data_IF_467309579411
#
_entry.id   IF_467309579411
#
_cell.length_a   1.000
_cell.length_b   1.000
_cell.length_c   1.000
_cell.angle_alpha   90.00
_cell.angle_beta   90.00
_cell.angle_gamma   90.00
#
_symmetry.space_group_name_H-M   'P 1'
#
loop_
_entity.id
_entity.type
_entity.pdbx_description
1 polymer ?
#
# COMPACT_ATOMS: atom_id res chain seq x y z
N UNK A 1 -25.30 22.51 -5.77
CA UNK A 1 -23.86 21.67 -4.74
C UNK A 1 -22.71 21.36 -5.88
N UNK A 2 -21.94 21.83 -5.27
CA UNK A 2 -20.49 21.36 -6.43
C UNK A 2 -19.94 20.07 -5.84
N UNK A 3 -19.60 19.49 -6.95
CA UNK A 3 -19.30 17.80 -6.59
C UNK A 3 -17.67 18.39 -7.20
N UNK A 4 -16.60 17.51 -6.26
CA UNK A 4 -15.39 17.59 -6.99
C UNK A 4 -14.90 16.14 -7.00
N UNK A 5 -14.40 15.87 -8.39
CA UNK A 5 -13.76 14.37 -8.43
C UNK A 5 -12.15 14.33 -8.64
N UNK A 6 -11.81 13.66 -7.91
CA UNK A 6 -9.92 13.49 -8.02
C UNK A 6 -9.33 11.69 -8.53
N UNK A 7 -8.36 11.79 -9.36
CA UNK A 7 -8.05 10.59 -9.41
C UNK A 7 -6.79 10.47 -9.27
N UNK A 8 -6.63 9.56 -8.66
CA UNK A 8 -4.98 8.93 -7.62
C UNK A 8 -4.78 7.74 -9.18
N UNK A 9 -3.44 7.39 -8.74
CA UNK A 9 -3.12 6.53 -9.54
C UNK A 9 -2.28 5.69 -8.72
N UNK A 10 -2.15 4.21 -8.36
CA UNK A 10 -1.54 3.74 -7.97
C UNK A 10 -0.66 2.78 -9.14
N UNK A 11 0.80 2.76 -8.90
CA UNK A 11 1.86 2.11 -9.29
C UNK A 11 2.40 0.44 -8.34
N UNK A 12 1.73 -0.49 -8.93
CA UNK A 12 2.39 -1.62 -8.60
C UNK A 12 3.24 -2.67 -9.14
N UNK A 13 4.28 -2.89 -8.15
CA UNK A 13 5.10 -3.40 -9.35
C UNK A 13 5.99 -4.24 -8.43
N UNK A 14 5.96 -5.45 -8.80
CA UNK A 14 6.10 -7.36 -8.44
C UNK A 14 7.80 -7.37 -9.17
N UNK A 15 8.53 -8.27 -8.30
CA UNK A 15 9.74 -8.96 -8.49
C UNK A 15 9.67 -10.26 -7.71
N UNK A 16 10.32 -11.13 -8.62
CA UNK A 16 10.26 -12.41 -7.78
C UNK A 16 11.91 -12.56 -8.09
N UNK A 17 12.60 -13.25 -6.91
CA UNK A 17 14.17 -13.08 -6.64
C UNK A 17 14.41 -14.39 -5.77
N UNK A 18 14.56 -15.46 -6.48
CA UNK A 18 15.15 -17.21 -5.66
C UNK A 18 13.92 -17.31 -4.50
N UNK A 19 12.72 -17.74 -5.09
CA UNK A 19 11.67 -18.01 -4.43
C UNK A 19 11.09 -16.51 -3.24
N UNK A 20 11.96 -15.25 -3.41
CA UNK A 20 11.28 -14.46 -2.88
C UNK A 20 10.30 -13.48 -3.80
N UNK A 21 9.22 -13.13 -3.33
CA UNK A 21 8.30 -12.00 -4.42
C UNK A 21 8.39 -10.75 -3.70
N UNK A 22 8.99 -9.89 -4.26
CA UNK A 22 8.56 -8.58 -3.59
C UNK A 22 7.60 -7.91 -3.98
N UNK A 23 6.71 -7.01 -3.60
CA UNK A 23 5.93 -5.97 -3.66
C UNK A 23 5.96 -4.38 -3.97
N UNK A 24 5.73 -3.34 -4.55
CA UNK A 24 6.17 -2.04 -4.28
C UNK A 24 4.64 -1.38 -4.70
N UNK A 25 3.64 -0.29 -3.83
CA UNK A 25 2.61 0.18 -4.04
C UNK A 25 2.81 1.31 -4.42
N UNK A 26 2.48 2.39 -5.27
CA UNK A 26 3.08 3.47 -4.82
C UNK A 26 1.93 4.72 -5.06
N UNK A 27 1.50 5.57 -4.57
CA UNK A 27 -0.03 6.25 -4.86
C UNK A 27 0.85 7.33 -4.94
N UNK A 28 0.16 8.19 -6.02
CA UNK A 28 0.63 9.23 -6.59
C UNK A 28 -0.81 10.29 -6.14
N UNK A 29 -0.48 11.35 -5.39
CA UNK A 29 -1.07 12.07 -4.62
C UNK A 29 -0.97 13.63 -5.13
N UNK A 30 -0.52 13.61 -6.46
CA UNK A 30 -0.51 14.82 -7.10
C UNK A 30 0.63 15.74 -6.23
N UNK A 31 -0.14 17.02 -6.11
CA UNK A 31 0.98 18.07 -5.59
C UNK A 31 1.22 17.67 -4.59
N UNK A 32 1.02 17.06 -3.33
CA UNK A 32 0.52 16.40 -1.70
C UNK A 32 2.08 15.20 -1.97
N UNK A 33 2.61 15.11 -2.93
CA UNK A 33 3.80 13.67 -3.00
C UNK A 33 3.14 12.34 -3.42
N UNK A 34 3.91 11.77 -2.68
CA UNK A 34 3.68 10.15 -3.11
C UNK A 34 3.75 9.40 -1.75
N UNK A 35 3.12 8.31 -1.68
CA UNK A 35 3.24 7.18 -0.73
C UNK A 35 3.62 5.82 -1.27
N UNK A 36 4.09 4.98 -0.55
CA UNK A 36 4.77 3.84 -0.87
C UNK A 36 4.03 3.09 -0.02
N UNK A 37 3.89 1.90 -0.34
CA UNK A 37 3.20 0.45 0.72
C UNK A 37 4.73 -0.65 0.21
N UNK A 38 4.82 -1.45 0.88
CA UNK A 38 5.56 -2.70 0.76
C UNK A 38 4.82 -4.21 0.87
N UNK A 39 5.32 -5.04 0.11
CA UNK A 39 4.72 -6.20 0.50
C UNK A 39 5.78 -7.42 0.18
N UNK A 40 5.84 -8.37 1.00
CA UNK A 40 6.74 -9.69 0.59
C UNK A 40 5.96 -11.01 0.84
N UNK A 41 6.54 -12.14 -0.40
CA UNK A 41 5.69 -13.31 -0.02
C UNK A 41 7.21 -14.14 0.21
N UNK A 42 7.34 -15.12 0.65
CA UNK A 42 8.23 -16.21 0.73
C UNK A 42 7.64 -17.45 0.61
N UNK A 43 7.96 -18.09 -0.85
CA UNK A 43 7.90 -19.35 -0.87
C UNK A 43 8.05 -20.46 0.07
N UNK A 44 7.08 -21.37 0.50
CA UNK A 44 7.90 -22.49 1.66
C UNK A 44 8.38 -23.38 0.65
N UNK A 45 9.65 -23.88 1.08
CA UNK A 45 9.86 -25.49 -0.08
C UNK A 45 9.13 -26.29 -0.11
N UNK A 46 7.86 -26.32 0.95
CA UNK A 46 7.24 -27.67 0.63
C UNK A 46 5.53 -26.98 0.15
N UNK A 47 5.75 -25.97 -0.78
CA UNK A 47 4.61 -25.34 -1.16
C UNK A 47 4.95 -25.47 -2.81
N UNK A 48 4.11 -25.87 -3.49
CA UNK A 48 3.68 -25.29 -4.90
C UNK A 48 4.77 -24.38 -5.14
N UNK A 49 5.67 -24.13 -6.39
CA UNK A 49 6.36 -23.27 -6.78
C UNK A 49 5.01 -22.40 -8.72
N UNK A 50 4.27 -21.82 -7.26
CA UNK A 50 3.71 -21.47 -8.44
C UNK A 50 3.82 -19.66 -8.51
N UNK A 51 4.18 -18.87 -9.46
CA UNK A 51 4.73 -17.52 -9.20
C UNK A 51 3.51 -16.73 -9.32
N UNK A 52 2.42 -16.64 -9.68
CA UNK A 52 1.42 -16.29 -9.48
C UNK A 52 0.79 -15.99 -8.13
N UNK A 53 1.09 -17.04 -7.25
CA UNK A 53 0.08 -17.06 -5.76
C UNK A 53 1.02 -16.14 -4.79
N UNK A 54 2.56 -16.14 -5.11
CA UNK A 54 3.30 -14.92 -4.47
C UNK A 54 3.38 -13.94 -4.59
N UNK A 55 2.58 -14.09 -6.29
CA UNK A 55 2.74 -12.28 -6.43
C UNK A 55 1.61 -11.93 -5.71
N UNK A 56 0.64 -12.64 -5.77
CA UNK A 56 -0.35 -11.74 -5.43
C UNK A 56 -0.44 -11.68 -3.79
N UNK A 57 0.38 -12.58 -3.31
CA UNK A 57 0.36 -12.51 -1.90
C UNK A 57 1.37 -11.12 -1.28
N UNK A 58 2.61 -10.59 -2.27
CA UNK A 58 3.20 -9.62 -2.08
C UNK A 58 2.19 -8.58 -2.53
N UNK A 59 2.05 -8.52 -3.76
CA UNK A 59 0.79 -7.06 -3.72
C UNK A 59 -0.12 -6.89 -2.69
N UNK A 60 -0.81 -7.71 -2.22
CA UNK A 60 -1.92 -7.65 -1.30
C UNK A 60 -0.77 -6.86 -0.09
N UNK A 61 -0.06 -7.56 0.15
CA UNK A 61 0.87 -6.80 1.47
C UNK A 61 1.18 -5.81 1.18
N UNK A 62 2.06 -5.71 -0.12
CA UNK A 62 2.07 -3.99 -0.63
C UNK A 62 0.89 -2.93 -0.28
N UNK A 63 0.16 -3.37 -0.61
CA UNK A 63 -1.38 -2.66 -0.83
C UNK A 63 -2.11 -2.48 0.65
N UNK A 64 -2.15 -3.21 1.20
CA UNK A 64 -2.35 -3.09 2.91
C UNK A 64 -1.75 -2.01 3.09
N UNK A 65 -0.25 -2.33 3.42
CA UNK A 65 0.82 -1.28 3.70
C UNK A 65 0.53 0.35 3.67
N UNK A 66 0.13 0.48 2.15
CA UNK A 66 -0.50 1.45 1.59
C UNK A 66 -1.47 2.20 2.38
N UNK A 67 -2.67 0.94 2.30
CA UNK A 67 -3.77 1.80 3.06
C UNK A 67 -3.09 2.14 4.70
N UNK A 68 -2.50 1.43 5.29
CA UNK A 68 -1.91 1.88 6.39
C UNK A 68 -1.37 3.45 6.78
N UNK A 69 -0.81 3.26 5.80
CA UNK A 69 -0.13 4.90 5.09
C UNK A 69 -0.64 5.81 5.12
N UNK A 70 -1.75 5.76 4.10
CA UNK A 70 -2.97 6.61 3.79
C UNK A 70 -3.61 6.90 5.37
N UNK A 71 -4.01 6.13 5.96
CA UNK A 71 -4.69 6.31 7.10
C UNK A 71 -3.95 7.00 8.17
N UNK A 72 -2.66 6.46 8.16
CA UNK A 72 -1.46 7.13 9.27
C UNK A 72 -1.60 8.75 8.39
N UNK A 73 -1.82 9.17 7.16
CA UNK A 73 -0.99 10.26 6.62
C UNK A 73 -2.78 11.11 7.21
N UNK A 74 -4.00 10.72 7.10
CA UNK A 74 -5.30 11.28 6.99
C UNK A 74 -5.23 11.16 8.92
N UNK A 75 -4.65 11.06 9.45
CA UNK A 75 -5.08 10.98 11.34
C UNK A 75 -3.68 12.49 11.44
N UNK A 76 -2.44 12.44 10.89
CA UNK A 76 -1.41 13.08 11.28
C UNK A 76 -2.48 14.67 10.84
N UNK A 77 -3.04 14.66 9.39
CA UNK A 77 -3.32 15.63 8.93
C UNK A 77 -4.91 16.44 10.25
N UNK A 78 -5.85 15.06 10.87
CA UNK A 78 -6.38 15.67 11.34
C UNK A 78 -6.24 15.75 12.76
N UNK A 79 -5.14 14.93 13.71
CA UNK A 79 -4.84 15.57 14.79
C UNK A 79 -4.00 17.41 15.10
N UNK A 80 -3.73 17.39 13.22
CA UNK A 80 -3.22 18.90 13.17
C UNK A 80 -4.37 20.31 13.31
N UNK A 81 -5.21 19.38 12.66
CA UNK A 81 -6.43 20.45 12.99
C UNK A 81 -7.15 20.51 14.36
N UNK A 82 -7.32 19.81 15.02
CA UNK A 82 -8.38 19.41 16.04
C UNK A 82 -7.44 19.28 17.31
N UNK A 83 -6.13 19.06 17.16
CA UNK A 83 -5.11 19.38 18.54
C UNK A 83 -5.23 18.44 19.17
N UNK A 84 -5.96 16.84 19.09
CA UNK A 84 -6.62 15.61 19.42
C UNK A 84 -5.93 14.70 19.41
N UNK A 85 -5.35 13.57 19.74
CA UNK A 85 -4.72 12.25 19.19
C UNK A 85 -6.65 11.72 18.18
N UNK A 86 -5.55 11.41 16.65
CA UNK A 86 -6.32 10.95 16.20
C UNK A 86 -6.54 9.05 15.92
N UNK A 87 -7.09 8.10 16.12
CA UNK A 87 -6.64 7.14 15.27
C UNK A 87 -7.85 6.53 14.69
N UNK A 88 -7.07 5.95 13.25
CA UNK A 88 -8.45 5.39 12.45
C UNK A 88 -7.88 4.11 11.93
N UNK A 89 -8.76 3.40 11.37
CA UNK A 89 -9.19 1.85 11.09
C UNK A 89 -9.42 1.95 9.78
N UNK A 90 -8.81 0.67 9.13
CA UNK A 90 -9.33 -0.22 7.80
C UNK A 90 -10.96 -0.56 8.24
#
# INVERSE_FOLDING_TARGET
MMSTAERWSIALSVEEHEGQTRAEARLDLGDDGHLMGYGMARRNPSDPDVLEIGEKIAAARALSDLAHMLLGSAATQLEDITHQPARLHL
#
